data_IF_763305764620
#
_entry.id   IF_763305764620
#
_cell.length_a   1.000
_cell.length_b   1.000
_cell.length_c   1.000
_cell.angle_alpha   90.00
_cell.angle_beta   90.00
_cell.angle_gamma   90.00
#
_symmetry.space_group_name_H-M   'P 1'
#
loop_
_entity.id
_entity.type
_entity.pdbx_description
1 polymer ?
#
# COMPACT_ATOMS: atom_id res chain seq x y z
N UNK A 1 9.74 -10.70 13.72
CA UNK A 1 10.69 -10.33 12.63
C UNK A 1 10.39 -8.81 12.16
N UNK A 2 11.21 -8.02 11.91
CA UNK A 2 10.97 -6.81 11.83
C UNK A 2 10.91 -6.58 10.39
N UNK A 3 9.75 -5.53 9.87
CA UNK A 3 9.81 -5.86 8.43
C UNK A 3 10.67 -4.23 8.18
N UNK A 4 10.90 -4.22 7.42
CA UNK A 4 12.22 -2.77 7.25
C UNK A 4 11.93 -2.17 5.63
N UNK A 5 11.64 -1.14 5.20
CA UNK A 5 11.21 -0.69 4.02
C UNK A 5 13.07 0.11 3.61
N UNK A 6 13.48 -0.83 2.84
CA UNK A 6 15.43 -0.52 2.65
C UNK A 6 15.07 -0.38 1.28
N UNK A 7 15.89 0.44 1.08
CA UNK A 7 15.72 0.34 -0.69
C UNK A 7 16.96 -0.03 -1.26
N UNK A 8 17.68 -1.18 -0.86
CA UNK A 8 18.44 -2.24 -1.56
C UNK A 8 18.48 -2.21 -3.06
N UNK A 9 17.39 -2.09 -3.28
CA UNK A 9 16.74 -2.38 -5.10
C UNK A 9 17.36 -1.17 -5.61
N UNK A 10 17.64 -0.17 -4.85
CA UNK A 10 17.46 0.96 -5.03
C UNK A 10 19.47 1.53 -5.23
N UNK A 11 20.02 0.60 -4.91
CA UNK A 11 21.41 0.76 -4.79
C UNK A 11 22.15 1.55 -5.68
N UNK A 12 22.43 1.53 -6.86
CA UNK A 12 22.47 1.80 -8.01
C UNK A 12 22.00 2.91 -8.34
N UNK A 13 20.79 3.58 -7.24
CA UNK A 13 20.08 4.79 -7.94
C UNK A 13 20.79 5.91 -6.97
N UNK A 14 21.32 7.01 -7.46
CA UNK A 14 21.48 7.90 -6.83
C UNK A 14 20.68 8.91 -6.31
N UNK A 15 20.01 8.71 -4.79
CA UNK A 15 19.18 10.06 -4.40
C UNK A 15 18.76 11.48 -5.23
N UNK A 16 20.16 12.07 -5.37
CA UNK A 16 20.13 13.07 -5.86
C UNK A 16 19.54 13.48 -6.94
N UNK A 17 19.91 12.59 -8.06
CA UNK A 17 19.37 12.47 -9.38
C UNK A 17 17.61 13.11 -8.99
N UNK A 18 16.97 12.43 -8.58
CA UNK A 18 15.70 12.87 -8.06
C UNK A 18 15.30 13.81 -6.81
N UNK A 19 15.93 15.21 -7.25
CA UNK A 19 15.84 16.11 -6.21
C UNK A 19 15.09 16.25 -5.55
N UNK A 20 13.64 16.69 -7.18
CA UNK A 20 12.09 17.24 -6.78
C UNK A 20 11.15 16.32 -5.77
N UNK A 21 11.33 14.98 -6.47
CA UNK A 21 10.40 14.24 -6.09
C UNK A 21 10.92 13.36 -4.42
N UNK A 22 11.57 13.90 -4.15
CA UNK A 22 12.08 13.47 -2.54
C UNK A 22 11.71 14.61 -1.94
N UNK A 23 10.61 15.51 -2.33
CA UNK A 23 9.87 16.02 -1.51
C UNK A 23 8.82 15.46 -0.37
N UNK A 24 8.52 13.99 -1.14
CA UNK A 24 8.24 13.47 0.05
C UNK A 24 9.50 12.53 0.83
N UNK A 25 9.87 13.09 1.82
CA UNK A 25 10.74 12.83 2.62
C UNK A 25 10.84 11.26 2.97
N UNK A 26 11.70 10.38 3.00
CA UNK A 26 11.85 9.22 3.84
C UNK A 26 11.43 8.27 2.93
N UNK A 27 10.82 8.20 2.00
CA UNK A 27 10.36 7.51 0.83
C UNK A 27 10.98 7.42 -0.14
N UNK A 28 11.39 6.11 -1.19
CA UNK A 28 11.94 6.13 -1.83
C UNK A 28 11.13 5.07 -2.60
N UNK A 29 11.48 5.60 -4.43
CA UNK A 29 11.30 4.13 -4.84
C UNK A 29 11.95 2.85 -4.91
N UNK A 30 10.99 1.62 -4.48
CA UNK A 30 11.68 0.68 -3.69
C UNK A 30 10.63 -0.64 -3.94
N UNK A 31 11.36 -1.66 -4.38
CA UNK A 31 10.60 -2.96 -4.46
C UNK A 31 10.90 -3.91 -2.97
N UNK A 32 10.14 -4.36 -3.13
CA UNK A 32 10.53 -5.07 -1.52
C UNK A 32 9.54 -6.58 -1.61
N UNK A 33 10.17 -7.63 -1.43
CA UNK A 33 9.51 -8.91 -1.62
C UNK A 33 9.88 -9.56 -0.08
N UNK A 34 8.61 -10.26 -0.28
CA UNK A 34 8.17 -10.62 1.21
C UNK A 34 7.20 -11.93 1.16
N UNK A 35 7.65 -13.24 1.31
CA UNK A 35 7.17 -14.49 0.83
C UNK A 35 6.27 -14.31 -0.45
N UNK A 36 4.82 -14.63 -0.52
CA UNK A 36 4.13 -14.79 -1.98
C UNK A 36 3.90 -13.39 -2.45
N UNK A 37 4.26 -12.50 -1.67
CA UNK A 37 4.09 -10.62 -2.61
C UNK A 37 5.43 -10.63 -2.81
N UNK A 38 5.08 -9.65 -3.94
CA UNK A 38 6.17 -8.16 -4.12
C UNK A 38 5.20 -6.98 -4.09
N UNK A 39 6.17 -6.27 -3.26
CA UNK A 39 5.42 -4.93 -2.87
C UNK A 39 6.17 -3.56 -3.56
N UNK A 40 5.93 -2.76 -4.50
CA UNK A 40 6.41 -1.72 -5.49
C UNK A 40 5.86 -0.26 -4.73
N UNK A 41 6.33 0.49 -4.57
CA UNK A 41 6.45 2.12 -3.96
C UNK A 41 7.00 2.85 -4.82
N UNK A 42 6.15 3.58 -5.27
CA UNK A 42 6.44 5.01 -6.72
C UNK A 42 5.63 6.09 -5.51
N UNK A 43 7.03 6.61 -5.09
CA UNK A 43 6.29 8.26 -4.37
C UNK A 43 6.04 9.08 -5.46
N UNK A 44 5.16 9.86 -5.40
CA UNK A 44 6.01 11.79 -5.44
C UNK A 44 5.47 12.45 -4.85
N UNK A 45 4.92 13.59 -5.42
CA UNK A 45 4.94 14.66 -4.38
C UNK A 45 3.00 14.60 -3.46
N UNK A 46 2.37 14.18 -4.55
CA UNK A 46 0.58 14.06 -4.28
C UNK A 46 0.49 12.54 -3.68
N UNK A 47 1.37 11.88 -4.11
CA UNK A 47 0.89 10.55 -4.30
C UNK A 47 1.50 9.71 -3.84
N UNK A 48 1.39 8.49 -3.23
CA UNK A 48 2.62 6.73 -3.48
C UNK A 48 1.53 6.35 -3.49
N UNK A 49 2.15 5.85 -4.32
CA UNK A 49 1.48 4.33 -5.42
C UNK A 49 2.21 3.22 -4.49
N UNK A 50 1.31 2.24 -4.32
CA UNK A 50 1.87 0.94 -3.56
C UNK A 50 1.27 -0.03 -4.31
N UNK A 51 2.28 -0.76 -5.32
CA UNK A 51 1.40 -2.00 -6.27
C UNK A 51 1.91 -3.51 -5.35
N UNK A 52 0.91 -4.11 -5.23
CA UNK A 52 0.97 -5.44 -4.54
C UNK A 52 0.94 -6.52 -5.65
N UNK A 53 1.76 -7.22 -5.46
CA UNK A 53 2.03 -8.43 -6.45
C UNK A 53 1.85 -9.52 -6.15
N UNK A 54 0.84 -10.31 -6.29
CA UNK A 54 1.08 -12.08 -5.47
C UNK A 54 -0.17 -12.45 -4.72
N UNK A 55 0.39 -12.83 -3.57
CA UNK A 55 -1.40 -13.47 -2.82
C UNK A 55 -0.56 -13.04 -1.40
N UNK A 56 -2.45 -12.57 -1.15
CA UNK A 56 -1.80 -11.85 0.57
C UNK A 56 -2.99 -12.84 1.14
N UNK A 57 -2.10 -13.33 2.07
CA UNK A 57 -2.36 -14.00 2.97
C UNK A 57 -2.07 -14.14 4.25
N UNK A 58 -2.51 -15.02 5.03
CA UNK A 58 -1.96 -14.91 6.45
C UNK A 58 -0.54 -14.94 6.46
N UNK A 59 0.37 -15.69 5.63
CA UNK A 59 2.06 -15.38 5.62
C UNK A 59 2.37 -14.07 5.10
N UNK A 60 1.36 -13.66 4.06
CA UNK A 60 2.41 -12.53 3.90
C UNK A 60 1.78 -11.13 4.54
N UNK A 61 0.72 -11.23 4.61
CA UNK A 61 0.15 -9.92 5.14
C UNK A 61 0.81 -9.28 6.44
N UNK A 62 1.59 -9.56 7.15
CA UNK A 62 2.09 -9.13 8.27
C UNK A 62 3.22 -8.69 7.73
N UNK A 63 3.73 -8.27 6.90
CA UNK A 63 4.82 -8.30 5.73
C UNK A 63 4.00 -6.81 5.24
N UNK A 64 3.03 -6.86 4.55
CA UNK A 64 2.23 -5.67 3.88
C UNK A 64 2.10 -4.50 4.93
N UNK A 65 0.92 -4.96 5.89
CA UNK A 65 0.93 -4.54 6.88
C UNK A 65 2.28 -3.37 7.77
N UNK A 66 3.14 -4.06 7.79
CA UNK A 66 4.11 -3.24 8.49
C UNK A 66 4.72 -1.97 7.54
N UNK A 67 5.10 -2.81 5.83
CA UNK A 67 5.22 -1.91 4.53
C UNK A 67 4.31 -0.84 4.56
N UNK A 68 2.77 -1.03 4.49
CA UNK A 68 2.19 -0.03 4.79
C UNK A 68 1.73 1.20 5.93
N UNK A 69 2.24 0.69 6.98
CA UNK A 69 2.11 1.42 8.26
C UNK A 69 3.50 2.19 8.56
N UNK A 70 4.40 1.71 7.64
CA UNK A 70 5.85 2.66 8.14
C UNK A 70 5.80 3.76 6.86
N UNK A 71 5.13 3.68 5.58
CA UNK A 71 5.09 4.10 4.48
C UNK A 71 4.11 5.38 5.13
N UNK A 72 3.00 5.23 5.58
CA UNK A 72 1.85 6.25 6.06
C UNK A 72 2.73 6.49 6.99
N UNK A 73 3.32 6.62 7.95
CA UNK A 73 4.09 7.67 9.03
C UNK A 73 5.33 8.28 8.40
N UNK A 74 5.64 7.44 7.55
CA UNK A 74 6.94 8.21 6.74
C UNK A 74 6.44 9.22 5.75
N UNK A 75 5.43 9.48 5.01
CA UNK A 75 5.04 9.90 3.69
C UNK A 75 4.51 11.49 4.02
N UNK A 76 5.20 12.36 3.16
CA UNK A 76 4.19 13.81 3.21
C UNK A 76 3.29 13.67 2.45
N UNK A 77 3.42 12.86 1.58
CA UNK A 77 2.26 12.91 0.50
C UNK A 77 0.95 12.91 1.18
N UNK A 78 -0.23 13.62 0.65
CA UNK A 78 -1.91 13.32 0.89
C UNK A 78 -2.44 12.26 0.57
N UNK A 79 -2.45 11.36 -0.09
CA UNK A 79 -2.87 10.40 -0.74
C UNK A 79 -1.78 9.43 -1.35
N UNK A 80 -2.56 8.38 -0.81
CA UNK A 80 -1.68 7.07 -0.83
C UNK A 80 -2.71 5.79 -1.49
N UNK A 81 -2.11 4.96 -3.11
CA UNK A 81 -3.01 4.52 -3.57
C UNK A 81 -2.23 3.10 -3.31
N UNK A 82 -2.84 1.99 -3.12
CA UNK A 82 -2.39 0.59 -2.77
C UNK A 82 -3.35 0.10 -3.82
N UNK A 83 -2.36 -0.84 -5.28
CA UNK A 83 -3.12 -1.09 -6.50
C UNK A 83 -2.78 -2.73 -6.53
N UNK A 84 -4.35 -3.11 -6.08
CA UNK A 84 -4.34 -4.49 -6.24
C UNK A 84 -4.30 -5.29 -7.36
N UNK A 85 -4.39 -4.58 -8.38
CA UNK A 85 -4.79 -5.48 -9.93
C UNK A 85 -4.18 -6.36 -10.15
N UNK A 86 -2.98 -6.77 -9.52
CA UNK A 86 -1.62 -7.77 -9.73
C UNK A 86 -1.76 -8.79 -8.36
N UNK A 87 -3.11 -8.34 -7.74
CA UNK A 87 -3.27 -9.60 -6.33
C UNK A 87 -3.82 -10.60 -6.72
N UNK A 88 -3.40 -11.57 -6.99
CA UNK A 88 -4.29 -13.15 -7.61
C UNK A 88 -4.92 -13.83 -6.40
N UNK A 89 -4.80 -13.20 -5.23
CA UNK A 89 -5.34 -13.72 -3.96
C UNK A 89 -5.57 -13.30 -2.80
N UNK A 90 -6.53 -12.81 -2.40
CA UNK A 90 -6.98 -12.20 -0.76
C UNK A 90 -7.65 -12.52 0.06
N UNK A 91 -7.08 -13.24 0.75
CA UNK A 91 -7.95 -13.57 2.50
C UNK A 91 -8.24 -12.55 3.26
N UNK A 92 -9.04 -13.32 4.38
CA UNK A 92 -9.27 -12.39 5.56
C UNK A 92 -8.33 -11.80 5.91
N UNK A 93 -6.93 -12.22 6.34
CA UNK A 93 -6.21 -11.28 6.83
C UNK A 93 -5.68 -10.10 6.17
N UNK A 94 -5.72 -10.35 5.10
CA UNK A 94 -5.49 -9.09 3.78
C UNK A 94 -6.16 -8.08 4.13
N UNK A 95 -7.71 -8.29 3.99
CA UNK A 95 -8.91 -7.47 4.29
C UNK A 95 -8.49 -6.45 5.76
N UNK A 96 -8.41 -7.44 6.40
CA UNK A 96 -7.93 -6.82 8.22
C UNK A 96 -6.38 -5.59 7.58
N UNK A 97 -5.94 -6.45 7.18
CA UNK A 97 -4.73 -5.43 7.06
C UNK A 97 -4.98 -3.94 5.84
N UNK A 98 -5.71 -4.40 5.22
CA UNK A 98 -6.17 -3.20 4.53
C UNK A 98 -6.81 -2.11 5.59
N UNK A 99 -7.73 -2.64 6.40
CA UNK A 99 -8.47 -1.90 7.20
C UNK A 99 -7.65 -0.99 8.13
N UNK A 100 -6.62 -1.89 8.52
CA UNK A 100 -5.64 -1.51 9.53
C UNK A 100 -5.12 -0.21 8.86
N UNK A 101 -4.79 -0.31 7.52
CA UNK A 101 -3.88 0.60 6.80
C UNK A 101 -5.07 2.05 6.78
N UNK A 102 -6.03 1.44 6.30
CA UNK A 102 -7.43 2.73 6.87
C UNK A 102 -7.64 3.49 7.55
N UNK A 103 -7.45 3.31 8.73
CA UNK A 103 -7.24 3.45 10.32
C UNK A 103 -6.04 4.58 10.27
N UNK A 104 -4.95 3.54 9.90
CA UNK A 104 -3.33 4.81 9.75
C UNK A 104 -3.49 5.87 8.97
N UNK A 105 -3.83 5.27 7.91
CA UNK A 105 -3.81 6.70 6.81
C UNK A 105 -4.93 8.00 7.54
N UNK A 106 -5.91 7.59 8.19
CA UNK A 106 -6.87 8.69 8.69
C UNK A 106 -6.47 8.92 9.70
N UNK A 107 -5.51 8.46 11.02
CA UNK A 107 -4.53 9.20 11.65
C UNK A 107 -3.61 10.01 11.48
N UNK A 108 -2.87 9.34 10.00
CA UNK A 108 -2.08 10.80 9.76
C UNK A 108 -2.50 11.59 8.82
N UNK A 109 -3.22 11.74 8.66
CA UNK A 109 -4.51 12.42 7.62
C UNK A 109 -4.12 12.35 6.07
N UNK A 110 -3.90 10.99 5.85
CA UNK A 110 -3.57 10.63 4.33
C UNK A 110 -4.67 10.14 3.33
N UNK A 111 -5.24 10.52 2.70
CA UNK A 111 -6.46 9.68 1.89
C UNK A 111 -6.15 8.56 1.42
N UNK A 112 -6.40 7.23 1.57
CA UNK A 112 -6.32 5.78 0.67
C UNK A 112 -7.39 5.55 0.03
N UNK A 113 -6.48 5.12 -1.19
CA UNK A 113 -7.20 4.62 -2.32
C UNK A 113 -6.58 3.21 -2.73
N UNK A 114 -7.78 2.25 -2.94
CA UNK A 114 -7.66 1.16 -3.07
C UNK A 114 -8.14 0.81 -4.68
N UNK A 115 -6.84 0.67 -5.28
CA UNK A 115 -7.61 0.56 -6.98
C UNK A 115 -7.66 -1.56 -7.33
N UNK A 116 -8.23 -1.64 -8.37
CA UNK A 116 -7.65 -2.78 -9.13
C UNK A 116 -8.62 -4.07 -8.58
N UNK A 117 -9.08 -3.84 -7.71
CA UNK A 117 -9.49 -4.99 -6.91
C UNK A 117 -10.59 -5.73 -8.07
N UNK A 118 -10.37 -7.12 -8.17
CA UNK A 118 -11.26 -7.79 -9.12
C UNK A 118 -11.15 -9.42 -8.58
N UNK A 119 -12.44 -9.96 -10.04
CA UNK A 119 -12.09 -11.72 -9.11
C UNK A 119 -12.36 -11.63 -7.82
N UNK A 120 -12.20 -12.99 -7.34
CA UNK A 120 -12.23 -13.44 -6.21
C UNK A 120 -11.89 -12.29 -4.63
N UNK A 121 -10.66 -10.99 -4.52
CA UNK A 121 -10.79 -9.91 -3.83
C UNK A 121 -11.93 -8.94 -3.69
N UNK A 122 -12.49 -8.71 -5.18
CA UNK A 122 -13.65 -7.98 -5.49
C UNK A 122 -14.67 -8.43 -4.91
N UNK A 123 -15.07 -9.68 -4.80
CA UNK A 123 -15.90 -10.25 -3.83
C UNK A 123 -15.73 -10.56 -2.84
N UNK A 124 -14.87 -10.42 -2.16
CA UNK A 124 -14.31 -10.45 -0.18
C UNK A 124 -14.50 -8.99 0.10
N UNK A 125 -14.39 -8.17 -0.85
CA UNK A 125 -14.20 -6.79 -0.54
C UNK A 125 -16.15 -6.65 -0.61
N UNK A 126 -16.68 -6.53 -1.57
CA UNK A 126 -18.16 -6.46 -1.01
C UNK A 126 -19.13 -7.38 0.11
N UNK A 127 -18.40 -8.19 -0.01
CA UNK A 127 -19.23 -9.19 1.22
C UNK A 127 -19.26 -8.63 2.40
N UNK A 128 -17.89 -7.62 2.53
CA UNK A 128 -16.97 -6.75 3.57
C UNK A 128 -17.67 -5.59 3.67
N UNK A 129 -18.49 -5.31 2.82
CA UNK A 129 -18.68 -3.78 2.31
C UNK A 129 -17.52 -2.49 2.56
N UNK A 130 -16.24 -2.64 2.19
CA UNK A 130 -14.95 -2.57 2.27
C UNK A 130 -15.45 -0.55 1.97
N UNK A 131 -16.09 -1.01 0.24
CA UNK A 131 -16.44 0.72 -0.38
C UNK A 131 -17.00 1.50 0.37
N UNK A 132 -18.15 1.18 1.07
CA UNK A 132 -18.60 1.82 2.05
C UNK A 132 -18.24 2.37 3.50
N UNK A 133 -17.01 1.12 4.13
CA UNK A 133 -15.89 1.81 5.11
C UNK A 133 -15.07 2.58 4.71
N UNK A 134 -14.07 2.60 3.71
CA UNK A 134 -13.41 3.33 3.08
C UNK A 134 -14.38 5.06 2.80
N UNK A 135 -15.46 4.44 2.44
CA UNK A 135 -15.90 6.13 1.99
C UNK A 135 -16.50 7.19 3.47
N UNK A 136 -16.67 6.61 4.39
CA UNK A 136 -17.25 7.17 5.68
C UNK A 136 -16.02 7.57 6.05
N UNK A 137 -14.76 7.21 5.71
CA UNK A 137 -13.74 7.51 6.30
C UNK A 137 -12.79 8.68 5.90
N UNK A 138 -13.71 9.34 4.28
CA UNK A 138 -12.68 9.82 3.62
C UNK A 138 -11.78 9.56 2.42
N UNK A 139 -11.82 7.64 2.46
CA UNK A 139 -11.17 7.14 1.49
C UNK A 139 -12.17 6.89 0.88
N UNK A 140 -11.61 6.24 -0.55
CA UNK A 140 -12.08 5.19 -1.57
C UNK A 140 -11.51 3.96 -2.00
N UNK A 141 -12.66 3.36 -2.89
CA UNK A 141 -12.00 2.35 -3.17
C UNK A 141 -12.56 2.26 -5.16
N UNK A 142 -11.70 1.70 -6.18
CA UNK A 142 -12.47 1.68 -7.30
C UNK A 142 -11.84 0.61 -7.40
N UNK A 143 -13.00 -0.16 -8.06
CA UNK A 143 -13.39 -2.02 -8.94
C UNK A 143 -12.45 -1.52 -10.09
N UNK A 144 -12.03 -2.83 -10.27
CA UNK A 144 -11.68 -3.43 -11.58
C UNK A 144 -12.99 -3.46 -12.30
#
# INVERSE_FOLDING_TARGET
MEFQLRSRQTSGMKTDMFPKWRANAGVEATRLEAGEITINVLPSRSEITVAVVGRVTVDSSPSLRSALLELLRRSAAPVMTIDLSAVSYLDMSGMATLLEALKAARECSVKLRLTGMSGQSRTLAEIAQLDAIFHAWGSEVEFR
#
